data_IF_771063736635
#
_entry.id   IF_771063736635
#
_cell.length_a   1.000
_cell.length_b   1.000
_cell.length_c   1.000
_cell.angle_alpha   90.00
_cell.angle_beta   90.00
_cell.angle_gamma   90.00
#
_symmetry.space_group_name_H-M   'P 1'
#
loop_
_entity.id
_entity.type
_entity.pdbx_description
1 polymer ?
#
# COMPACT_ATOMS: atom_id res chain seq x y z
N UNK A 1 -20.59 7.01 -12.34
CA UNK A 1 -19.26 5.67 -12.56
C UNK A 1 -20.11 4.33 -11.63
N UNK A 2 -19.84 3.39 -12.93
CA UNK A 2 -19.92 2.09 -12.37
C UNK A 2 -19.69 1.71 -10.77
N UNK A 3 -21.08 1.20 -9.86
CA UNK A 3 -21.02 0.66 -8.42
C UNK A 3 -19.96 -0.59 -8.62
N UNK A 4 -18.58 -1.06 -9.11
CA UNK A 4 -18.15 -1.83 -9.00
C UNK A 4 -17.74 -2.75 -7.78
N UNK A 5 -17.83 -3.97 -7.85
CA UNK A 5 -17.61 -5.11 -6.64
C UNK A 5 -16.76 -6.17 -6.50
N UNK A 6 -15.80 -6.42 -6.05
CA UNK A 6 -15.20 -8.13 -5.77
C UNK A 6 -16.09 -8.95 -4.62
N UNK A 7 -16.06 -10.05 -5.10
CA UNK A 7 -16.46 -10.87 -4.42
C UNK A 7 -15.70 -12.14 -3.82
N UNK A 8 -15.85 -11.83 -2.42
CA UNK A 8 -14.82 -12.32 -1.91
C UNK A 8 -15.59 -13.78 -0.90
N UNK A 9 -14.46 -14.69 -1.49
CA UNK A 9 -14.98 -16.30 -0.63
C UNK A 9 -14.78 -16.36 0.42
N UNK A 10 -15.22 -16.83 1.43
CA UNK A 10 -15.13 -17.24 2.93
C UNK A 10 -14.51 -18.92 3.29
N UNK A 11 -13.86 -19.08 3.94
CA UNK A 11 -13.03 -18.36 4.62
C UNK A 11 -11.56 -17.72 3.68
N UNK A 12 -11.54 -18.45 2.76
CA UNK A 12 -10.58 -18.60 2.02
C UNK A 12 -9.69 -17.66 1.70
N UNK A 13 -10.63 -16.27 1.14
CA UNK A 13 -10.30 -14.23 0.64
C UNK A 13 -10.38 -14.63 -1.08
N UNK A 14 -10.56 -15.67 -1.05
CA UNK A 14 -10.17 -15.44 -2.80
C UNK A 14 -11.20 -14.99 -3.78
N UNK A 15 -11.25 -14.74 -4.98
CA UNK A 15 -12.15 -13.86 -5.16
C UNK A 15 -12.81 -14.53 -6.56
N UNK A 16 -14.00 -14.31 -6.31
CA UNK A 16 -14.75 -14.62 -7.49
C UNK A 16 -14.52 -14.24 -9.26
N UNK A 17 -14.14 -14.82 -10.00
CA UNK A 17 -13.07 -14.47 -11.34
C UNK A 17 -14.29 -15.50 -12.50
N UNK A 18 -14.40 -14.42 -13.60
CA UNK A 18 -15.07 -15.09 -14.73
C UNK A 18 -14.50 -15.16 -15.57
N UNK A 19 -13.45 -16.28 -15.65
CA UNK A 19 -11.89 -16.13 -16.32
C UNK A 19 -12.46 -16.55 -18.28
N UNK A 20 -13.50 -16.71 -18.49
CA UNK A 20 -14.09 -17.53 -19.60
C UNK A 20 -15.40 -17.58 -19.86
N UNK A 21 -16.00 -16.73 -20.43
CA UNK A 21 -17.63 -16.80 -20.00
C UNK A 21 -18.24 -17.87 -21.13
N UNK A 22 -17.62 -18.89 -21.01
CA UNK A 22 -17.98 -20.02 -21.30
C UNK A 22 -17.96 -21.43 -20.56
N UNK A 23 -16.67 -21.52 -19.50
CA UNK A 23 -15.70 -21.96 -19.00
C UNK A 23 -16.36 -22.66 -17.88
N UNK A 24 -16.88 -21.43 -17.13
CA UNK A 24 -17.12 -21.62 -16.01
C UNK A 24 -16.41 -20.36 -14.98
N UNK A 25 -16.72 -20.82 -13.69
CA UNK A 25 -16.31 -19.40 -12.66
C UNK A 25 -14.75 -20.20 -11.81
N UNK A 26 -14.10 -19.22 -11.35
CA UNK A 26 -12.94 -19.54 -10.58
C UNK A 26 -12.63 -18.91 -9.47
N UNK A 27 -11.80 -19.00 -8.53
CA UNK A 27 -11.28 -18.30 -7.31
C UNK A 27 -9.79 -18.23 -7.38
N UNK A 28 -9.87 -16.80 -7.51
CA UNK A 28 -8.51 -15.80 -7.84
C UNK A 28 -8.12 -15.23 -6.36
N UNK A 29 -6.49 -15.48 -6.38
CA UNK A 29 -6.02 -14.67 -4.78
C UNK A 29 -5.56 -13.06 -5.62
N UNK A 30 -5.19 -12.85 -6.64
CA UNK A 30 -5.34 -11.33 -7.63
C UNK A 30 -6.84 -11.35 -8.58
N UNK A 31 -6.54 -10.29 -8.37
CA UNK A 31 -7.79 -9.50 -9.31
C UNK A 31 -7.80 -8.17 -10.46
N UNK A 32 -7.59 -9.06 -11.99
CA UNK A 32 -7.66 -8.65 -12.90
C UNK A 32 -9.31 -8.20 -13.56
N UNK A 33 -9.78 -8.00 -14.50
CA UNK A 33 -10.83 -7.61 -15.09
C UNK A 33 -11.68 -8.61 -14.74
N UNK A 34 -11.37 -9.93 -14.80
CA UNK A 34 -12.40 -11.02 -14.60
C UNK A 34 -12.68 -11.43 -13.32
N UNK A 35 -12.35 -10.07 -12.38
CA UNK A 35 -12.90 -10.48 -11.24
C UNK A 35 -13.94 -9.51 -10.52
N UNK A 36 -14.14 -8.21 -11.72
CA UNK A 36 -14.64 -7.21 -11.08
C UNK A 36 -16.44 -7.36 -11.79
N UNK A 37 -17.07 -7.09 -10.77
CA UNK A 37 -18.29 -7.31 -10.90
C UNK A 37 -19.36 -6.16 -10.63
N UNK A 38 -20.40 -5.60 -11.11
CA UNK A 38 -21.18 -4.26 -11.33
C UNK A 38 -22.62 -4.94 -10.75
N UNK A 39 -23.42 -4.55 -9.47
CA UNK A 39 -24.76 -4.40 -9.56
C UNK A 39 -25.73 -3.98 -10.86
N UNK A 40 -26.86 -5.04 -11.39
CA UNK A 40 -27.68 -4.94 -12.05
C UNK A 40 -28.87 -4.81 -12.15
N UNK A 41 -28.99 -5.28 -10.76
CA UNK A 41 -30.43 -5.12 -9.50
C UNK A 41 -30.10 -5.57 -8.19
N UNK A 42 -31.18 -5.42 -6.94
CA UNK A 42 -31.31 -5.83 -5.99
C UNK A 42 -30.46 -7.65 -5.84
N UNK A 43 -30.60 -8.07 -6.87
CA UNK A 43 -30.43 -9.72 -6.95
C UNK A 43 -29.96 -10.16 -8.05
N UNK A 44 -28.60 -9.11 -8.55
CA UNK A 44 -28.03 -9.93 -9.72
C UNK A 44 -26.19 -8.71 -9.86
N UNK A 45 -25.35 -9.64 -10.39
CA UNK A 45 -24.21 -9.01 -10.54
C UNK A 45 -24.12 -9.48 -11.74
N UNK A 46 -23.32 -8.50 -12.54
CA UNK A 46 -22.53 -8.81 -13.78
C UNK A 46 -21.11 -8.64 -14.51
N UNK A 47 -20.36 -9.19 -14.54
CA UNK A 47 -19.44 -9.27 -14.79
C UNK A 47 -18.46 -7.85 -15.58
N UNK A 48 -18.07 -7.20 -15.32
CA UNK A 48 -17.45 -6.02 -16.24
C UNK A 48 -16.83 -6.42 -17.36
N UNK A 49 -16.06 -7.43 -17.41
CA UNK A 49 -15.04 -7.89 -18.91
C UNK A 49 -15.71 -8.62 -19.72
N UNK A 50 -16.70 -9.50 -18.98
CA UNK A 50 -17.51 -10.70 -20.24
C UNK A 50 -19.09 -10.50 -20.67
N UNK A 51 -19.49 -9.91 -19.04
CA UNK A 51 -20.54 -9.52 -19.48
C UNK A 51 -21.14 -10.29 -18.78
N UNK A 52 -21.36 -11.77 -18.42
CA UNK A 52 -21.68 -13.02 -17.93
C UNK A 52 -23.12 -12.36 -16.48
N UNK A 53 -23.97 -12.85 -15.71
CA UNK A 53 -24.67 -12.27 -15.01
C UNK A 53 -24.51 -13.35 -14.12
N UNK A 54 -24.63 -13.16 -12.89
CA UNK A 54 -25.33 -14.29 -11.74
C UNK A 54 -26.35 -13.59 -10.85
N UNK A 55 -27.19 -14.72 -10.23
CA UNK A 55 -28.16 -14.04 -9.43
C UNK A 55 -27.28 -14.52 -8.00
N UNK A 56 -27.98 -13.48 -6.97
CA UNK A 56 -27.38 -13.66 -5.61
C UNK A 56 -28.86 -13.39 -4.80
N UNK A 57 -28.34 -14.02 -3.29
CA UNK A 57 -29.09 -13.75 -2.32
C UNK A 57 -28.72 -12.88 -0.73
N UNK A 58 -28.91 -12.05 -0.40
CA UNK A 58 -28.49 -12.01 1.09
C UNK A 58 -27.96 -13.32 1.98
N UNK A 59 -27.08 -13.41 2.50
CA UNK A 59 -26.55 -14.44 3.38
C UNK A 59 -26.24 -14.80 4.78
N UNK A 60 -26.24 -13.16 5.42
CA UNK A 60 -26.18 -12.89 6.42
C UNK A 60 -25.26 -11.52 6.77
N UNK A 61 -25.22 -11.07 7.94
CA UNK A 61 -24.10 -10.22 8.32
C UNK A 61 -23.82 -10.43 9.72
N UNK A 62 -22.93 -9.73 10.29
CA UNK A 62 -22.36 -9.69 11.76
C UNK A 62 -23.46 -9.12 12.86
N UNK A 63 -23.94 -9.56 13.89
CA UNK A 63 -24.78 -9.74 14.48
C UNK A 63 -24.35 -8.70 15.44
N UNK A 64 -24.88 -8.13 16.51
CA UNK A 64 -24.60 -6.73 17.58
C UNK A 64 -23.64 -6.86 18.35
N UNK A 65 -23.45 -8.51 18.87
CA UNK A 65 -22.45 -8.65 19.51
C UNK A 65 -21.26 -8.75 19.20
N UNK A 66 -21.28 -9.96 17.90
CA UNK A 66 -19.95 -9.95 16.99
C UNK A 66 -19.82 -8.58 16.72
N UNK A 67 -20.24 -7.29 16.09
CA UNK A 67 -19.69 -6.18 15.94
C UNK A 67 -19.44 -5.65 17.13
N UNK A 68 -20.11 -5.58 18.14
CA UNK A 68 -19.23 -5.06 19.58
C UNK A 68 -18.56 -5.44 20.18
N UNK A 69 -17.73 -7.32 19.53
CA UNK A 69 -16.37 -7.20 19.88
C UNK A 69 -15.15 -7.01 18.92
N UNK A 70 -15.64 -6.79 18.15
CA UNK A 70 -14.85 -6.61 17.17
C UNK A 70 -14.34 -4.75 17.23
N UNK A 71 -15.55 -4.18 17.80
CA UNK A 71 -14.82 -2.58 17.94
C UNK A 71 -14.29 -2.34 18.94
N UNK A 72 -14.60 -3.26 19.94
CA UNK A 72 -14.05 -3.06 21.61
C UNK A 72 -12.67 -3.73 20.95
N UNK A 73 -12.11 -4.88 20.28
CA UNK A 73 -10.73 -5.42 19.93
C UNK A 73 -9.60 -4.62 19.13
N UNK A 74 -10.24 -3.64 18.12
CA UNK A 74 -9.62 -3.37 17.41
C UNK A 74 -9.76 -1.82 17.38
N UNK A 75 -11.29 -1.67 17.76
CA UNK A 75 -11.11 -0.18 17.68
C UNK A 75 -12.43 0.51 17.20
N UNK A 76 -13.19 1.58 17.21
CA UNK A 76 -14.26 1.93 16.45
C UNK A 76 -14.36 1.34 15.07
N UNK A 77 -15.86 1.04 14.80
CA UNK A 77 -15.50 0.63 13.00
C UNK A 77 -14.65 -0.58 12.79
N UNK A 78 -14.20 -1.15 13.42
CA UNK A 78 -13.52 -2.43 13.31
C UNK A 78 -14.77 -3.58 12.48
N UNK A 79 -16.04 -3.76 13.44
CA UNK A 79 -17.11 -4.42 13.02
C UNK A 79 -17.44 -4.44 11.09
N UNK A 80 -16.91 -2.84 10.79
CA UNK A 80 -17.44 -2.35 9.67
C UNK A 80 -16.57 -2.94 8.20
N UNK A 81 -15.65 -3.80 8.98
CA UNK A 81 -14.63 -3.93 8.27
C UNK A 81 -14.78 -5.59 7.20
N UNK A 82 -15.70 -6.36 8.11
CA UNK A 82 -16.67 -7.34 7.82
C UNK A 82 -17.72 -7.10 6.68
N UNK A 83 -17.26 -7.86 5.51
CA UNK A 83 -18.64 -7.22 3.99
C UNK A 83 -19.53 -8.05 4.69
N UNK A 84 -20.80 -7.01 3.71
CA UNK A 84 -22.29 -7.92 3.76
C UNK A 84 -21.76 -9.49 3.09
N UNK A 85 -22.69 -10.33 3.41
CA UNK A 85 -22.65 -11.77 3.02
C UNK A 85 -23.82 -11.89 1.67
N UNK A 86 -23.26 -12.38 0.75
CA UNK A 86 -24.37 -12.95 -0.33
C UNK A 86 -23.82 -14.39 -0.78
N UNK A 87 -25.14 -14.90 -1.34
CA UNK A 87 -25.01 -16.60 -2.20
C UNK A 87 -25.82 -16.55 -3.09
N UNK A 88 -24.54 -17.23 -3.88
CA UNK A 88 -24.89 -17.44 -5.39
C UNK A 88 -26.34 -18.06 -5.45
N UNK A 89 -27.41 -17.84 -6.09
CA UNK A 89 -29.11 -18.56 -6.01
C UNK A 89 -29.06 -19.12 -7.38
N UNK A 90 -28.63 -19.28 -8.05
CA UNK A 90 -27.91 -20.17 -9.56
C UNK A 90 -27.62 -21.23 -9.27
N UNK A 91 -27.89 -22.79 -9.69
CA UNK A 91 -27.75 -24.01 -9.79
C UNK A 91 -27.09 -24.14 -11.07
N UNK A 92 -26.39 -23.87 -12.03
CA UNK A 92 -25.57 -23.67 -13.10
C UNK A 92 -24.12 -24.50 -13.13
N UNK A 93 -24.12 -25.26 -14.26
CA UNK A 93 -22.84 -26.08 -14.54
C UNK A 93 -21.56 -25.05 -14.48
N UNK A 94 -21.72 -23.55 -14.40
CA UNK A 94 -20.84 -22.91 -14.36
C UNK A 94 -20.26 -22.60 -12.37
N UNK A 95 -21.42 -22.79 -11.47
CA UNK A 95 -21.11 -22.96 -10.61
C UNK A 95 -20.73 -24.25 -9.96
N UNK A 96 -21.22 -24.75 -10.30
CA UNK A 96 -20.93 -26.33 -9.76
C UNK A 96 -19.18 -26.38 -10.11
N UNK A 97 -18.17 -25.91 -11.08
CA UNK A 97 -16.61 -25.64 -10.43
C UNK A 97 -16.23 -25.42 -9.45
N UNK A 98 -16.80 -23.79 -8.75
CA UNK A 98 -16.83 -23.48 -7.43
C UNK A 98 -16.73 -24.59 -5.99
N UNK A 99 -17.43 -25.43 -6.67
CA UNK A 99 -17.77 -27.20 -5.37
C UNK A 99 -18.07 -26.30 -4.40
N UNK A 100 -18.11 -26.22 -3.14
CA UNK A 100 -18.90 -25.97 -1.86
C UNK A 100 -18.96 -24.53 -1.83
N UNK A 101 -18.32 -23.72 -2.50
CA UNK A 101 -18.23 -22.19 -2.55
C UNK A 101 -19.31 -21.82 -2.72
N UNK A 102 -19.98 -21.11 -2.24
CA UNK A 102 -21.53 -20.44 -2.73
C UNK A 102 -21.76 -19.20 -1.77
N UNK A 103 -20.83 -18.98 -0.87
CA UNK A 103 -21.03 -17.52 0.08
C UNK A 103 -20.00 -16.65 0.01
N UNK A 104 -20.23 -15.49 -0.38
CA UNK A 104 -19.30 -14.45 -0.75
C UNK A 104 -19.65 -13.22 0.06
N UNK A 105 -18.62 -12.81 0.88
CA UNK A 105 -18.15 -11.13 1.41
C UNK A 105 -18.50 -9.97 -0.22
N UNK A 106 -19.39 -9.19 -0.27
CA UNK A 106 -19.44 -7.97 -1.04
C UNK A 106 -17.98 -6.84 -0.94
N UNK A 107 -17.04 -6.50 -1.41
CA UNK A 107 -16.22 -5.22 -1.12
C UNK A 107 -16.41 -4.57 -2.11
N UNK A 108 -16.67 -3.14 -2.30
CA UNK A 108 -16.62 -2.24 -3.32
C UNK A 108 -15.07 -2.51 -3.81
N UNK A 109 -15.13 -2.26 -5.22
CA UNK A 109 -13.98 -2.09 -6.12
C UNK A 109 -13.46 -0.90 -6.44
N UNK A 110 -12.36 -0.96 -6.94
CA UNK A 110 -11.75 0.53 -7.92
C UNK A 110 -13.17 1.05 -8.67
N UNK A 111 -12.99 1.89 -9.03
CA UNK A 111 -13.55 2.65 -9.95
C UNK A 111 -13.44 2.53 -11.03
N UNK A 112 -12.15 1.76 -11.39
CA UNK A 112 -11.94 1.59 -13.53
C UNK A 112 -11.60 0.12 -13.10
N UNK A 113 -11.39 -0.10 -14.32
CA UNK A 113 -11.10 -1.58 -14.58
C UNK A 113 -9.63 -1.68 -14.00
N UNK A 114 -9.10 -2.84 -13.67
CA UNK A 114 -7.50 -3.35 -13.24
C UNK A 114 -6.41 -2.57 -14.76
N UNK A 115 -6.94 -3.32 -15.62
CA UNK A 115 -6.73 -2.73 -16.99
C UNK A 115 -6.33 -1.17 -17.66
N UNK A 116 -7.02 -0.63 -16.77
CA UNK A 116 -7.32 0.60 -17.05
C UNK A 116 -6.08 1.55 -16.16
N UNK A 117 -5.86 0.86 -15.09
CA UNK A 117 -4.82 1.31 -14.12
C UNK A 117 -3.55 0.64 -14.45
N UNK A 118 -3.35 -0.39 -15.04
CA UNK A 118 -2.32 -0.69 -15.44
C UNK A 118 -2.00 0.13 -16.55
N UNK A 119 -2.74 0.53 -17.45
CA UNK A 119 -2.29 1.17 -19.01
C UNK A 119 -1.99 2.41 -18.32
N UNK A 120 -2.12 3.12 -17.04
CA UNK A 120 -1.70 4.44 -16.65
C UNK A 120 -0.61 4.17 -16.45
N UNK A 121 -0.08 2.89 -15.66
CA UNK A 121 1.03 3.20 -14.83
C UNK A 121 2.12 2.48 -15.59
N UNK A 122 1.64 1.78 -17.11
CA UNK A 122 2.28 1.87 -17.82
C UNK A 122 3.27 3.04 -18.58
N UNK A 123 2.11 3.82 -18.97
CA UNK A 123 2.11 4.79 -19.77
C UNK A 123 2.91 5.88 -18.86
N UNK A 124 2.91 6.21 -17.85
CA UNK A 124 3.16 7.48 -16.92
C UNK A 124 3.64 7.38 -15.53
N UNK A 125 3.80 5.82 -15.36
CA UNK A 125 4.41 5.26 -14.49
C UNK A 125 3.84 5.48 -13.12
N UNK A 126 2.56 5.77 -13.03
CA UNK A 126 2.10 6.28 -11.44
C UNK A 126 0.00 6.44 -12.06
N UNK A 127 -0.24 5.39 -10.92
CA UNK A 127 -2.00 5.88 -11.15
C UNK A 127 -2.43 5.61 -9.91
N UNK A 128 -4.06 6.00 -9.63
CA UNK A 128 -4.51 6.32 -8.40
C UNK A 128 -5.07 5.11 -8.65
N UNK A 129 -5.84 4.12 -7.36
CA UNK A 129 -6.72 3.07 -7.11
C UNK A 129 -7.51 3.19 -6.45
N UNK A 130 -8.39 3.99 -6.68
CA UNK A 130 -9.91 4.28 -5.65
C UNK A 130 -10.06 2.88 -4.72
N UNK A 131 -11.18 3.90 -3.52
CA UNK A 131 -11.75 2.79 -2.97
C UNK A 131 -10.71 1.24 -2.54
N UNK A 132 -9.53 1.68 -2.19
CA UNK A 132 -8.51 0.65 -1.72
C UNK A 132 -9.13 0.33 -0.02
N UNK A 133 -9.70 1.56 0.69
CA UNK A 133 -10.10 1.26 2.17
C UNK A 133 -11.71 1.73 1.66
N UNK A 134 -12.42 1.17 2.92
CA UNK A 134 -13.53 2.11 3.15
C UNK A 134 -13.31 3.32 3.64
N UNK A 135 -14.29 4.56 4.37
CA UNK A 135 -14.25 5.23 5.29
C UNK A 135 -14.03 5.04 6.67
N UNK A 136 -14.71 3.75 6.60
CA UNK A 136 -14.84 2.77 8.10
C UNK A 136 -12.98 2.42 8.51
N UNK A 137 -12.80 1.73 7.22
CA UNK A 137 -11.49 1.35 7.69
C UNK A 137 -10.33 2.54 7.30
N UNK A 138 -10.29 3.66 7.10
CA UNK A 138 -9.66 5.29 7.32
C UNK A 138 -9.88 5.46 8.53
N UNK A 139 -11.76 5.55 9.14
CA UNK A 139 -11.28 5.81 10.52
C UNK A 139 -10.96 5.04 11.58
N UNK A 140 -11.20 3.64 11.43
CA UNK A 140 -10.35 2.94 12.38
C UNK A 140 -9.11 2.78 12.16
N UNK A 141 -8.18 3.46 11.67
CA UNK A 141 -7.16 3.43 11.01
C UNK A 141 -6.25 4.58 11.93
N UNK A 142 -7.14 5.71 12.06
CA UNK A 142 -6.94 7.22 12.55
C UNK A 142 -7.16 6.79 13.55
N UNK A 143 -7.88 6.04 14.10
CA UNK A 143 -8.51 5.84 15.68
C UNK A 143 -7.26 5.18 16.20
N UNK A 144 -7.08 4.20 15.67
CA UNK A 144 -5.62 3.38 16.13
C UNK A 144 -4.29 4.39 16.22
N UNK A 145 -3.84 5.02 15.10
CA UNK A 145 -2.40 5.68 14.92
C UNK A 145 -2.69 6.90 15.95
N UNK A 146 -3.50 7.26 16.31
CA UNK A 146 -3.92 8.39 17.21
C UNK A 146 -4.09 8.15 18.36
N UNK A 147 -4.47 6.99 18.75
CA UNK A 147 -4.15 6.30 20.38
C UNK A 147 -2.80 6.10 21.06
N UNK A 148 -1.86 5.50 19.54
CA UNK A 148 -0.47 5.69 19.53
C UNK A 148 -0.52 6.93 20.45
N UNK A 149 0.03 8.21 19.59
CA UNK A 149 0.34 9.62 19.76
C UNK A 149 -0.04 9.75 21.05
N UNK A 150 -1.36 9.75 21.43
CA UNK A 150 -2.08 10.02 22.67
C UNK A 150 -1.17 9.06 24.18
N UNK A 151 -0.83 8.07 24.04
CA UNK A 151 0.00 7.38 24.87
C UNK A 151 1.61 7.42 25.08
N UNK A 152 1.90 8.33 24.15
CA UNK A 152 3.48 8.95 23.67
C UNK A 152 3.55 10.33 23.71
N UNK A 153 2.41 11.25 24.33
CA UNK A 153 2.85 12.40 24.08
C UNK A 153 3.64 12.96 24.05
N UNK A 154 4.71 13.00 25.37
CA UNK A 154 6.09 13.54 25.45
C UNK A 154 6.74 13.04 24.70
N UNK A 155 6.79 11.93 24.15
CA UNK A 155 7.82 11.70 22.99
C UNK A 155 7.67 12.52 21.06
N UNK A 156 6.08 12.51 21.69
CA UNK A 156 5.75 13.44 20.15
C UNK A 156 5.93 14.81 20.62
N UNK A 157 6.18 15.42 21.63
CA UNK A 157 6.09 16.76 22.11
C UNK A 157 7.39 16.93 21.80
N UNK A 158 8.35 16.06 22.00
CA UNK A 158 9.93 16.13 21.90
C UNK A 158 10.20 16.21 20.44
N UNK A 159 9.56 15.05 19.31
CA UNK A 159 9.94 15.02 18.00
C UNK A 159 9.15 16.63 17.24
N UNK A 160 8.15 17.08 17.78
CA UNK A 160 7.79 18.42 17.53
C UNK A 160 9.01 19.41 17.95
N UNK A 161 9.17 19.65 18.95
CA UNK A 161 10.69 20.61 19.03
C UNK A 161 11.65 20.67 18.80
N UNK A 162 12.00 19.37 18.35
CA UNK A 162 13.31 18.73 17.74
C UNK A 162 12.71 19.25 16.20
N UNK A 163 12.04 19.19 15.39
CA UNK A 163 11.50 19.82 13.97
C UNK A 163 11.09 21.44 14.36
N UNK A 164 10.75 22.17 14.95
CA UNK A 164 10.44 23.49 15.42
C UNK A 164 11.80 24.33 15.36
N UNK A 165 12.57 23.85 15.73
CA UNK A 165 13.92 24.24 16.59
C UNK A 165 14.72 24.27 15.27
N UNK A 166 15.00 23.19 14.45
CA UNK A 166 16.22 22.87 13.27
C UNK A 166 16.10 23.73 12.38
N UNK A 167 17.38 24.96 11.75
CA UNK A 167 17.27 25.25 10.82
C UNK A 167 16.87 25.02 9.56
N UNK A 168 15.69 25.11 8.53
CA UNK A 168 14.82 25.54 7.34
C UNK A 168 16.39 24.11 6.69
N UNK A 169 16.38 22.61 6.71
CA UNK A 169 16.82 21.51 6.38
C UNK A 169 15.91 20.52 5.67
N UNK A 170 15.29 20.70 4.85
CA UNK A 170 14.68 19.39 3.84
C UNK A 170 13.14 18.69 4.33
N UNK A 171 12.73 17.55 3.60
CA UNK A 171 11.28 17.24 3.88
C UNK A 171 10.95 16.31 5.24
N UNK A 172 11.59 16.68 6.48
CA UNK A 172 11.08 15.77 7.77
C UNK A 172 10.19 16.73 8.77
N UNK A 173 9.55 17.32 8.14
CA UNK A 173 8.35 17.80 8.77
C UNK A 173 6.86 17.02 8.86
N UNK A 174 7.61 15.76 8.81
CA UNK A 174 6.41 14.72 9.03
C UNK A 174 6.83 14.03 10.18
N UNK A 175 5.99 13.97 11.03
CA UNK A 175 5.76 13.23 11.88
C UNK A 175 5.72 11.48 11.86
N UNK A 176 6.26 10.88 12.59
CA UNK A 176 6.18 9.02 11.89
C UNK A 176 6.01 8.13 13.18
N UNK A 177 4.48 7.65 13.63
CA UNK A 177 4.16 7.34 14.50
C UNK A 177 4.56 5.87 15.08
N UNK A 178 5.54 5.08 13.90
CA UNK A 178 6.20 4.44 14.21
C UNK A 178 7.17 4.54 15.49
N UNK A 179 7.92 5.83 15.58
CA UNK A 179 8.84 6.18 16.20
C UNK A 179 8.94 6.68 17.66
N UNK A 180 7.54 6.47 17.76
CA UNK A 180 6.58 6.74 19.19
C UNK A 180 6.11 5.20 19.39
N UNK A 181 6.79 4.11 18.95
CA UNK A 181 6.17 2.92 19.43
C UNK A 181 7.14 2.04 19.89
N UNK A 182 7.41 1.44 20.89
CA UNK A 182 8.46 0.32 20.89
C UNK A 182 8.63 -0.73 19.93
N UNK A 183 9.85 -1.25 20.13
CA UNK A 183 10.47 -2.39 19.08
C UNK A 183 9.74 -3.86 18.73
N UNK A 184 9.12 -4.07 19.98
CA UNK A 184 7.51 -5.09 19.76
C UNK A 184 6.25 -4.72 19.35
N UNK A 185 6.08 -3.40 19.16
CA UNK A 185 4.67 -3.05 18.34
C UNK A 185 4.86 -2.65 17.00
N UNK A 186 4.27 -2.60 16.55
CA UNK A 186 4.01 -3.06 14.82
C UNK A 186 2.14 -2.29 14.61
N UNK A 187 2.15 -1.82 13.78
CA UNK A 187 0.55 -1.43 13.00
C UNK A 187 -0.26 -3.00 12.76
N UNK A 188 0.93 -3.29 11.97
CA UNK A 188 0.25 -4.14 11.51
C UNK A 188 -0.29 -5.54 12.54
N UNK A 189 0.58 -5.35 13.11
CA UNK A 189 0.25 -6.50 14.32
C UNK A 189 -1.10 -5.57 15.73
N UNK A 190 -2.01 -4.64 15.46
CA UNK A 190 -2.44 -4.00 15.73
C UNK A 190 -3.94 -3.85 15.48
N UNK A 191 -4.11 -3.74 14.22
CA UNK A 191 -4.84 -3.60 13.52
C UNK A 191 -5.26 -4.66 12.15
N UNK A 192 -6.65 -5.53 12.03
CA UNK A 192 -6.36 -6.16 10.41
C UNK A 192 -6.55 -4.36 9.61
N UNK A 193 -6.91 -3.34 9.42
CA UNK A 193 -7.19 -2.40 8.49
C UNK A 193 -6.04 -1.85 7.89
N UNK A 194 -4.52 -2.62 8.66
CA UNK A 194 -3.36 -2.45 7.87
C UNK A 194 -3.06 -3.26 6.65
N UNK A 195 -3.39 -4.61 6.69
CA UNK A 195 -3.11 -5.42 6.30
C UNK A 195 -4.22 -5.66 4.92
N UNK A 196 -5.72 -5.75 5.43
CA UNK A 196 -6.49 -5.59 4.64
C UNK A 196 -6.67 -4.72 3.38
N UNK A 197 -5.79 -3.27 3.33
CA UNK A 197 -5.43 -2.16 2.77
C UNK A 197 -4.37 -2.47 1.84
N UNK A 198 -3.12 -3.03 2.36
CA UNK A 198 -2.12 -3.24 1.64
C UNK A 198 -2.70 -4.62 0.96
N UNK A 199 -3.12 -5.52 1.29
CA UNK A 199 -3.31 -6.68 0.52
C UNK A 199 -4.83 -6.70 -0.24
N UNK A 200 -4.91 -5.74 -1.11
CA UNK A 200 -5.58 -4.91 -1.83
C UNK A 200 -5.42 -5.90 -2.85
N UNK A 201 -6.22 -6.54 -3.39
CA UNK A 201 -6.09 -8.03 -4.59
C UNK A 201 -6.21 -7.20 -5.98
N UNK A 202 -6.33 -6.19 -5.99
CA UNK A 202 -6.29 -5.42 -7.59
C UNK A 202 -4.88 -4.60 -7.56
N UNK A 203 -4.51 -4.12 -6.08
CA UNK A 203 -3.36 -3.66 -5.67
C UNK A 203 -2.31 -4.34 -6.03
N UNK A 204 -2.38 -5.50 -5.58
CA UNK A 204 -1.32 -6.46 -5.56
C UNK A 204 -0.84 -7.14 -7.21
N UNK A 205 -2.25 -7.48 -7.61
CA UNK A 205 -2.28 -7.65 -9.29
C UNK A 205 -1.63 -6.82 -10.04
N UNK A 206 -1.84 -5.45 -9.73
CA UNK A 206 -1.03 -3.97 -10.56
C UNK A 206 0.12 -4.18 -9.97
N UNK A 207 0.88 -4.23 -8.78
CA UNK A 207 2.52 -4.35 -8.72
C UNK A 207 2.50 -5.58 -9.59
N UNK A 208 2.69 -6.92 -9.60
CA UNK A 208 3.09 -7.92 -10.48
C UNK A 208 3.03 -7.67 -11.94
N UNK A 209 1.94 -7.37 -12.02
CA UNK A 209 1.90 -7.51 -13.51
C UNK A 209 2.69 -6.03 -14.04
N UNK A 210 2.76 -4.75 -13.78
CA UNK A 210 3.51 -3.94 -13.86
C UNK A 210 5.41 -4.41 -14.24
N UNK A 211 5.66 -5.13 -13.44
CA UNK A 211 7.05 -5.99 -12.30
C UNK A 211 6.66 -6.67 -13.39
N UNK A 212 5.87 -7.34 -14.25
CA UNK A 212 6.27 -8.99 -14.73
C UNK A 212 6.59 -9.87 -14.17
N UNK A 213 6.10 -10.24 -12.77
CA UNK A 213 6.56 -10.94 -11.76
C UNK A 213 5.22 -11.95 -11.18
N UNK A 214 5.69 -13.31 -10.49
CA UNK A 214 4.45 -13.58 -9.91
C UNK A 214 5.03 -13.26 -7.89
N UNK A 215 5.65 -12.93 -7.79
CA UNK A 215 6.34 -13.03 -6.23
C UNK A 215 6.91 -11.31 -6.26
N UNK A 216 6.44 -11.12 -5.06
CA UNK A 216 6.91 -9.73 -4.56
C UNK A 216 6.51 -9.71 -3.05
N UNK A 217 7.37 -9.14 -2.23
CA UNK A 217 8.14 -8.46 -0.95
C UNK A 217 7.67 -6.99 -0.22
N UNK A 218 7.74 -6.68 0.58
CA UNK A 218 8.11 -5.60 1.41
C UNK A 218 9.50 -5.28 1.39
N UNK A 219 10.14 -4.12 0.65
CA UNK A 219 11.37 -3.69 0.85
C UNK A 219 11.41 -2.13 2.18
N UNK A 220 10.30 -2.12 2.49
CA UNK A 220 9.96 -0.81 3.24
C UNK A 220 8.59 -1.57 3.80
N UNK A 221 8.62 -1.57 5.06
CA UNK A 221 7.25 -2.42 5.91
C UNK A 221 6.30 -1.26 5.62
N UNK A 222 5.41 -0.98 6.21
CA UNK A 222 4.30 0.01 6.23
C UNK A 222 4.11 0.88 7.20
N UNK A 223 4.40 2.03 6.97
CA UNK A 223 4.67 3.03 7.90
C UNK A 223 3.66 4.18 7.64
N UNK A 224 3.16 4.82 8.92
CA UNK A 224 2.50 6.43 8.93
C UNK A 224 3.58 7.23 8.68
N UNK A 225 2.88 8.47 7.94
CA UNK A 225 3.19 9.63 7.98
C UNK A 225 2.27 10.69 8.07
N UNK A 226 2.56 11.49 8.91
CA UNK A 226 1.29 12.90 9.34
C UNK A 226 2.27 13.90 8.94
N UNK A 227 1.96 14.70 7.85
CA UNK A 227 2.41 15.68 7.85
C UNK A 227 2.08 17.14 8.24
N UNK A 228 2.68 18.11 9.22
CA UNK A 228 2.19 19.09 9.58
C UNK A 228 1.70 20.11 9.25
N UNK A 229 0.75 21.06 9.51
CA UNK A 229 0.50 22.33 8.45
C UNK A 229 1.87 23.44 8.54
N UNK A 230 1.90 23.67 7.42
CA UNK A 230 2.96 25.15 6.77
C UNK A 230 3.05 25.95 8.26
N UNK A 231 2.37 26.35 8.39
CA UNK A 231 2.05 27.53 9.24
C UNK A 231 2.64 27.29 11.06
N UNK A 232 2.05 26.03 11.20
CA UNK A 232 2.81 25.43 12.54
C UNK A 232 4.53 25.25 12.60
N UNK A 233 5.16 25.06 11.50
CA UNK A 233 6.60 24.77 11.13
C UNK A 233 7.22 25.94 11.06
N UNK A 234 6.42 27.20 10.86
CA UNK A 234 7.41 28.29 10.09
C UNK A 234 7.58 28.38 8.39
N UNK A 235 7.40 26.74 7.87
CA UNK A 235 7.65 26.50 6.62
C UNK A 235 6.90 27.48 5.17
N UNK A 236 5.51 28.15 5.86
CA UNK A 236 4.68 29.41 5.08
C UNK A 236 5.89 30.05 4.66
N UNK A 237 6.70 30.21 5.54
CA UNK A 237 7.29 32.01 4.95
C UNK A 237 8.30 31.43 4.01
N UNK A 238 8.87 30.39 3.98
CA UNK A 238 9.91 30.20 2.88
C UNK A 238 10.00 28.86 2.10
N UNK A 239 9.43 29.11 0.34
CA UNK A 239 9.73 28.31 -0.42
C UNK A 239 11.31 28.02 -0.32
N UNK A 240 11.52 26.97 -0.14
CA UNK A 240 13.27 26.04 -0.33
C UNK A 240 13.51 25.59 -1.40
N UNK A 241 14.38 25.74 -1.89
CA UNK A 241 15.24 24.18 -3.32
C UNK A 241 15.29 22.87 -2.11
N UNK A 242 14.84 21.44 -2.88
CA UNK A 242 15.36 20.21 -2.59
C UNK A 242 14.03 19.47 -2.41
N UNK A 243 14.44 18.20 -2.21
CA UNK A 243 13.20 17.18 -1.40
C UNK A 243 13.24 16.16 -2.92
N UNK A 244 13.31 16.73 -3.89
CA UNK A 244 13.24 15.66 -5.22
C UNK A 244 13.98 14.48 -5.33
N UNK A 245 13.68 13.27 -5.19
CA UNK A 245 14.30 11.98 -5.51
C UNK A 245 13.23 11.08 -5.99
N UNK A 246 14.03 9.78 -5.84
CA UNK A 246 13.66 8.54 -6.45
C UNK A 246 13.50 7.73 -5.36
N UNK A 247 12.94 6.98 -5.10
CA UNK A 247 12.99 5.66 -4.21
C UNK A 247 14.26 4.24 -4.73
N UNK A 248 13.85 4.06 -5.74
CA UNK A 248 14.80 2.37 -6.35
C UNK A 248 14.32 2.69 -7.73
N UNK A 249 15.52 1.76 -8.37
CA UNK A 249 16.60 1.48 -7.96
C UNK A 249 17.56 2.34 -8.03
N UNK A 250 19.02 2.80 -7.06
CA UNK A 250 19.68 3.55 -7.47
C UNK A 250 20.37 2.85 -7.95
N UNK A 251 21.08 3.11 -9.87
CA UNK A 251 22.13 2.66 -10.31
C UNK A 251 23.27 2.70 -9.54
N UNK A 252 24.04 2.25 -9.38
CA UNK A 252 26.00 2.23 -8.22
C UNK A 252 26.66 2.78 -8.88
N UNK A 253 26.46 3.95 -9.58
CA UNK A 253 27.70 4.42 -10.07
C UNK A 253 27.23 5.94 -9.71
N UNK A 254 28.20 6.66 -8.68
CA UNK A 254 28.28 8.34 -8.55
C UNK A 254 27.33 9.01 -7.89
N UNK A 255 27.08 9.01 -6.65
CA UNK A 255 27.21 10.30 -5.67
C UNK A 255 27.20 11.37 -6.04
N UNK A 256 26.41 12.37 -5.82
CA UNK A 256 26.67 13.16 -4.99
C UNK A 256 25.56 13.48 -4.43
N UNK A 257 25.42 12.62 -2.80
CA UNK A 257 24.60 13.52 -1.84
C UNK A 257 23.22 13.42 -1.72
N UNK A 258 22.38 11.78 -1.95
CA UNK A 258 21.16 11.67 -0.94
C UNK A 258 21.31 10.04 -1.09
N UNK A 259 21.56 9.77 -0.17
CA UNK A 259 20.95 8.05 0.52
C UNK A 259 21.70 6.82 0.31
N UNK A 260 22.87 7.12 -0.22
CA UNK A 260 23.87 5.91 -0.61
C UNK A 260 25.23 5.92 0.09
N UNK A 261 25.62 6.32 0.95
CA UNK A 261 26.89 7.12 1.54
C UNK A 261 27.55 5.90 2.77
N UNK A 262 26.16 4.72 2.46
CA UNK A 262 27.02 3.74 3.35
C UNK A 262 26.65 2.08 2.47
N UNK A 263 26.54 1.88 1.46
CA UNK A 263 26.11 1.27 0.53
C UNK A 263 27.77 1.17 -0.78
N UNK A 264 28.97 1.06 0.18
CA UNK A 264 30.33 0.76 -0.53
C UNK A 264 30.25 -0.43 -1.58
N UNK A 265 30.91 0.07 -2.50
CA UNK A 265 31.41 -1.29 -3.29
C UNK A 265 31.27 -2.48 -2.58
N UNK A 266 31.57 -2.73 -1.76
CA UNK A 266 31.52 -4.11 -1.17
C UNK A 266 30.08 -4.51 -0.90
N UNK A 267 29.21 -3.66 -0.69
CA UNK A 267 27.68 -3.92 -0.30
C UNK A 267 27.03 -3.77 -1.56
N UNK A 268 27.49 -3.24 -2.67
CA UNK A 268 26.63 -3.57 -4.02
C UNK A 268 27.36 -5.02 -4.65
N UNK A 269 28.31 -5.01 -4.32
CA UNK A 269 28.91 -6.52 -4.90
C UNK A 269 28.03 -7.76 -3.83
N UNK A 270 27.64 -7.52 -2.63
CA UNK A 270 26.78 -8.01 -1.89
C UNK A 270 25.30 -8.25 -2.37
N UNK A 271 25.13 -7.12 -2.81
CA UNK A 271 23.95 -6.85 -2.99
C UNK A 271 23.47 -7.67 -4.74
N UNK A 272 24.40 -7.48 -5.75
CA UNK A 272 24.48 -8.07 -6.90
C UNK A 272 24.73 -9.68 -7.11
N UNK A 273 25.78 -9.83 -5.82
CA UNK A 273 26.08 -11.49 -5.02
C UNK A 273 24.68 -12.53 -4.51
N UNK A 274 23.99 -10.95 -4.42
CA UNK A 274 22.54 -11.98 -3.92
C UNK A 274 21.67 -12.42 -4.82
N UNK A 275 21.63 -11.43 -5.87
CA UNK A 275 20.36 -11.48 -6.73
C UNK A 275 20.81 -12.48 -8.05
N UNK A 276 22.41 -12.32 -8.13
CA UNK A 276 22.94 -13.10 -9.38
C UNK A 276 23.18 -14.52 -9.59
N UNK A 277 23.20 -15.08 -8.40
CA UNK A 277 22.64 -16.32 -8.45
C UNK A 277 21.57 -16.81 -8.13
N UNK A 278 20.57 -16.54 -7.79
CA UNK A 278 19.41 -16.96 -8.14
C UNK A 278 18.68 -16.30 -9.19
N UNK A 279 19.34 -15.26 -9.53
CA UNK A 279 18.37 -14.75 -11.00
C UNK A 279 19.57 -14.01 -11.98
N UNK A 280 20.32 -15.33 -12.44
CA UNK A 280 21.75 -14.54 -13.09
C UNK A 280 21.32 -13.73 -14.16
N UNK A 281 20.17 -13.65 -14.71
CA UNK A 281 19.55 -12.53 -16.02
C UNK A 281 19.19 -10.44 -15.11
N UNK A 282 19.05 -10.87 -13.85
CA UNK A 282 18.87 -9.97 -13.26
C UNK A 282 19.11 -8.27 -13.94
N UNK A 283 20.31 -8.29 -14.30
CA UNK A 283 20.94 -7.13 -14.38
C UNK A 283 20.79 -6.66 -16.13
N UNK A 284 19.70 -7.87 -16.79
CA UNK A 284 19.32 -7.99 -17.63
C UNK A 284 18.10 -7.23 -18.37
N UNK A 285 17.35 -7.57 -16.72
CA UNK A 285 15.57 -7.40 -16.50
C UNK A 285 15.98 -5.77 -16.17
N UNK A 286 16.12 -4.86 -17.60
CA UNK A 286 15.53 -3.59 -17.44
C UNK A 286 15.57 -2.63 -17.11
N UNK A 287 14.11 -2.87 -16.17
CA UNK A 287 13.16 -1.77 -15.79
C UNK A 287 11.92 -2.60 -14.45
N UNK A 288 11.88 -1.75 -13.96
CA UNK A 288 10.50 -1.67 -12.76
C UNK A 288 11.18 -2.41 -11.50
N UNK A 289 12.07 -2.29 -10.95
CA UNK A 289 12.37 -3.02 -9.18
C UNK A 289 12.14 -2.53 -8.22
N UNK A 290 11.15 -1.69 -8.19
CA UNK A 290 10.41 -1.11 -7.45
C UNK A 290 9.03 -0.12 -7.18
N UNK A 291 8.17 -0.54 -6.46
CA UNK A 291 7.20 0.19 -6.49
C UNK A 291 6.70 0.92 -5.35
N UNK A 292 6.35 2.46 -4.70
CA UNK A 292 5.81 2.67 -3.74
C UNK A 292 3.87 2.50 -3.85
N UNK A 293 3.87 2.23 -2.59
CA UNK A 293 2.02 2.28 -2.23
C UNK A 293 1.55 3.07 -1.46
N UNK A 294 0.97 4.15 -1.89
CA UNK A 294 0.90 4.98 -0.84
C UNK A 294 -0.50 5.49 -0.83
N UNK A 295 -1.18 5.59 0.57
CA UNK A 295 -2.91 5.17 0.54
C UNK A 295 -2.68 6.42 1.32
N UNK A 296 -3.78 7.39 1.32
CA UNK A 296 -4.19 8.33 1.44
C UNK A 296 -4.74 8.08 2.69
N UNK A 297 -5.32 8.99 4.22
CA UNK A 297 -5.66 8.65 5.30
C UNK A 297 -6.84 10.10 5.80
N UNK A 298 -6.19 11.20 4.73
CA UNK A 298 -6.89 12.47 4.34
C UNK A 298 -6.90 12.68 3.24
N UNK A 299 -7.79 13.62 2.47
CA UNK A 299 -7.94 13.98 1.32
C UNK A 299 -6.36 14.59 0.78
N UNK A 300 -5.89 13.99 -0.51
CA UNK A 300 -4.38 14.89 -0.90
C UNK A 300 -5.35 15.79 -1.85
N UNK A 301 -4.87 16.84 -1.57
CA UNK A 301 -5.21 18.18 -2.40
C UNK A 301 -3.76 19.29 -2.46
N UNK A 302 -4.14 19.91 -3.20
CA UNK A 302 -2.51 21.19 -3.30
C UNK A 302 -2.87 21.83 -2.35
N UNK A 303 -3.67 22.06 -1.26
CA UNK A 303 -3.85 22.88 -0.11
C UNK A 303 -3.40 22.11 1.12
N UNK A 304 -3.35 20.95 0.91
CA UNK A 304 -3.07 19.92 2.30
C UNK A 304 -1.57 19.61 1.86
N UNK A 305 -0.73 19.98 1.07
CA UNK A 305 0.38 19.54 0.65
C UNK A 305 0.96 17.92 -0.04
N UNK A 306 -0.34 17.27 -0.74
CA UNK A 306 -0.50 16.51 -1.72
C UNK A 306 0.93 16.35 -2.30
N UNK A 307 0.93 15.29 -2.72
CA UNK A 307 2.86 14.95 -3.36
C UNK A 307 3.14 15.36 -4.75
N UNK A 308 4.24 15.63 -4.84
CA UNK A 308 4.34 16.32 -6.33
C UNK A 308 5.67 15.37 -7.02
N UNK A 309 5.25 15.32 -8.36
CA UNK A 309 5.88 14.36 -9.19
C UNK A 309 6.17 14.99 -10.48
N UNK A 310 7.67 14.94 -11.23
CA UNK A 310 7.54 14.99 -12.04
C UNK A 310 7.02 13.97 -13.14
N UNK A 311 6.13 14.59 -14.09
CA UNK A 311 5.70 13.59 -15.30
C UNK A 311 6.95 13.06 -16.00
N UNK A 312 6.30 11.70 -16.58
CA UNK A 312 7.56 10.82 -17.40
C UNK A 312 9.47 10.74 -16.94
N UNK A 313 8.99 11.24 -15.41
CA UNK A 313 10.66 10.76 -14.97
C UNK A 313 11.05 9.57 -14.63
N UNK A 314 10.27 8.54 -14.30
CA UNK A 314 10.16 7.21 -14.19
C UNK A 314 10.82 6.47 -15.49
N UNK A 315 10.75 6.79 -16.65
CA UNK A 315 11.90 6.43 -17.74
C UNK A 315 13.31 6.79 -17.61
N UNK A 316 13.62 7.18 -16.59
CA UNK A 316 14.86 7.90 -16.61
C UNK A 316 15.05 7.11 -15.60
N UNK A 317 16.81 6.59 -15.98
CA UNK A 317 17.38 5.52 -15.16
C UNK A 317 18.74 6.36 -14.04
N UNK A 318 18.28 7.65 -14.14
CA UNK A 318 19.37 8.82 -13.37
C UNK A 318 18.57 9.25 -12.17
N UNK A 319 19.07 9.83 -11.19
CA UNK A 319 18.21 10.73 -9.72
C UNK A 319 18.14 11.93 -10.59
N UNK A 320 16.67 12.37 -9.79
CA UNK A 320 16.82 13.93 -10.15
C UNK A 320 17.76 14.66 -10.80
N UNK A 321 18.09 16.16 -11.52
CA UNK A 321 18.89 16.90 -12.04
C UNK A 321 19.13 17.41 -10.72
N UNK A 322 20.78 17.90 -10.58
CA UNK A 322 20.57 18.92 -9.70
C UNK A 322 19.67 19.99 -9.50
N UNK A 323 19.59 20.29 -10.76
CA UNK A 323 19.17 21.92 -11.21
C UNK A 323 17.42 21.94 -10.37
N UNK A 324 17.15 20.49 -10.00
CA UNK A 324 15.76 20.57 -9.57
C UNK A 324 15.88 20.93 -7.96
N UNK A 325 16.74 20.44 -7.23
CA UNK A 325 16.83 20.63 -5.93
C UNK A 325 17.93 21.72 -5.81
N UNK A 326 18.10 22.94 -6.26
CA UNK A 326 19.04 24.10 -6.49
C UNK A 326 18.26 25.08 -6.37
N UNK A 327 17.16 25.77 -6.55
CA UNK A 327 16.09 26.23 -6.59
C UNK A 327 14.61 26.45 -6.10
N UNK A 328 13.98 26.92 -5.91
CA UNK A 328 12.26 26.76 -4.96
C UNK A 328 11.97 26.50 -6.14
N UNK A 329 10.88 25.31 -5.67
CA UNK A 329 9.59 24.62 -6.44
C UNK A 329 8.52 25.27 -6.76
N UNK A 330 8.59 25.91 -8.32
CA UNK A 330 7.39 26.59 -8.56
C UNK A 330 6.95 25.43 -9.81
N UNK A 331 5.85 24.96 -9.39
CA UNK A 331 5.47 24.03 -10.63
C UNK A 331 5.02 24.89 -11.94
N UNK A 332 5.13 24.24 -13.35
CA UNK A 332 4.49 24.63 -14.45
C UNK A 332 6.14 26.12 -14.57
N UNK A 333 7.20 26.20 -13.86
CA UNK A 333 8.31 26.88 -14.56
C UNK A 333 9.81 26.37 -14.38
N UNK A 334 10.67 27.04 -15.33
CA UNK A 334 12.16 26.28 -15.38
C UNK A 334 11.90 24.93 -15.43
N UNK A 335 13.30 24.64 -14.40
CA UNK A 335 13.65 22.74 -14.15
C UNK A 335 12.19 22.37 -13.34
N UNK A 336 10.91 22.86 -12.77
CA UNK A 336 9.77 22.55 -12.54
C UNK A 336 8.33 22.51 -13.30
N UNK A 337 8.64 22.70 -14.88
CA UNK A 337 7.42 22.65 -15.80
C UNK A 337 6.85 21.43 -16.32
N UNK A 338 7.65 20.28 -15.78
CA UNK A 338 6.85 19.18 -15.64
C UNK A 338 6.51 18.31 -14.82
N UNK A 339 6.24 19.33 -13.46
CA UNK A 339 5.58 19.12 -12.16
C UNK A 339 4.37 18.95 -12.13
N UNK A 340 3.80 18.44 -11.58
CA UNK A 340 2.23 18.48 -11.07
C UNK A 340 2.57 17.71 -9.62
N UNK A 341 1.30 18.11 -9.25
CA UNK A 341 0.22 17.81 -7.50
C UNK A 341 -0.73 16.88 -7.49
N UNK A 342 -0.33 15.42 -7.23
CA UNK A 342 -1.59 14.51 -7.12
C UNK A 342 -2.69 14.63 -6.35
N UNK A 343 -3.74 14.65 -6.97
CA UNK A 343 -5.09 14.86 -5.38
C UNK A 343 -5.81 14.04 -5.31
N UNK A 344 -5.99 13.03 -4.46
CA UNK A 344 -7.25 11.97 -4.42
C UNK A 344 -7.55 11.80 -3.07
N UNK A 345 -8.81 11.09 -2.86
CA UNK A 345 -9.43 11.35 -1.78
C UNK A 345 -8.75 9.97 -0.64
N UNK A 346 -9.23 10.57 0.58
CA UNK A 346 -8.45 9.54 1.80
C UNK A 346 -9.63 7.99 1.13
N UNK A 347 -8.71 6.84 1.74
CA UNK A 347 -8.64 5.94 1.41
C UNK A 347 -8.81 5.37 -0.23
N UNK A 348 -8.09 5.61 -0.84
CA UNK A 348 -7.73 5.83 -2.12
C UNK A 348 -5.75 5.46 -1.71
N UNK A 349 -5.39 4.32 -2.74
CA UNK A 349 -3.77 4.59 -2.48
C UNK A 349 -3.25 4.95 -4.60
N UNK A 350 -2.03 5.72 -4.19
CA UNK A 350 -1.14 5.52 -5.46
C UNK A 350 0.01 4.86 -5.29
N UNK A 351 -0.36 4.07 -6.05
CA UNK A 351 1.33 3.43 -7.05
C UNK A 351 2.08 4.05 -7.96
N UNK A 352 2.95 4.05 -7.65
CA UNK A 352 3.92 4.78 -8.44
C UNK A 352 5.57 3.92 -8.86
N UNK A 353 5.77 3.73 -10.02
CA UNK A 353 7.20 3.36 -10.24
C UNK A 353 8.55 3.97 -8.99
N UNK A 354 9.28 3.61 -8.63
CA UNK A 354 10.21 4.37 -7.52
C UNK A 354 11.15 4.89 -8.34
N UNK A 355 11.35 4.92 -9.77
CA UNK A 355 12.49 5.78 -10.42
C UNK A 355 11.49 7.17 -10.59
N UNK A 356 10.16 7.15 -10.51
CA UNK A 356 9.50 8.66 -10.49
C UNK A 356 10.12 9.78 -9.67
N UNK A 357 10.40 11.34 -10.14
CA UNK A 357 10.84 12.12 -9.18
C UNK A 357 9.76 12.92 -8.83
N UNK A 358 10.05 12.69 -7.40
CA UNK A 358 8.96 12.64 -6.74
C UNK A 358 9.48 14.22 -5.27
N UNK A 359 8.58 14.43 -4.23
CA UNK A 359 8.50 15.18 -2.87
C UNK A 359 7.83 15.23 -2.46
N UNK A 360 7.67 15.51 -1.31
CA UNK A 360 6.94 15.62 -0.27
C UNK A 360 6.85 17.39 -0.12
N UNK A 361 5.33 18.05 -0.42
CA UNK A 361 6.10 19.87 -0.26
C UNK A 361 5.09 20.07 0.58
N UNK A 362 6.21 19.88 1.43
CA UNK A 362 5.84 20.43 3.12
C UNK A 362 5.42 21.24 3.37
N UNK A 363 6.08 22.54 2.89
CA UNK A 363 5.60 24.01 2.84
C UNK A 363 4.02 24.54 2.07
N UNK A 364 3.81 23.22 1.22
CA UNK A 364 2.16 23.47 0.70
C UNK A 364 1.10 23.20 1.72
N UNK A 365 1.02 22.44 2.25
CA UNK A 365 0.48 22.37 3.75
C UNK A 365 -0.15 23.13 4.22
N UNK A 366 -1.18 24.75 3.97
CA UNK A 366 -1.80 25.58 4.12
C UNK A 366 -3.32 25.59 4.48
N UNK A 367 -3.73 23.79 4.73
CA UNK A 367 -4.64 23.39 4.71
C UNK A 367 -5.02 24.08 6.65
N UNK A 368 -4.36 24.08 7.18
CA UNK A 368 -4.02 23.97 8.65
C UNK A 368 -4.29 22.98 9.39
N UNK A 369 -4.65 22.09 8.51
CA UNK A 369 -4.83 20.49 9.15
C UNK A 369 -3.25 19.62 8.61
N UNK A 370 -3.15 18.14 10.25
CA UNK A 370 -2.45 17.62 9.06
C UNK A 370 -3.13 16.42 8.31
N UNK A 371 -2.03 16.29 7.48
CA UNK A 371 -2.22 15.57 6.11
C UNK A 371 -1.32 13.79 6.40
N UNK A 372 -2.30 12.74 6.13
CA UNK A 372 -1.84 11.47 6.82
C UNK A 372 -1.81 10.80 5.65
N UNK A 373 -1.20 9.79 5.42
CA UNK A 373 -0.80 8.67 4.60
C UNK A 373 -0.19 7.41 5.17
N UNK A 374 -0.69 6.30 4.81
CA UNK A 374 0.23 4.39 4.74
C UNK A 374 1.05 5.08 3.73
N UNK A 375 2.10 4.49 3.90
CA UNK A 375 3.40 4.43 2.86
C UNK A 375 3.97 3.03 2.92
N UNK A 376 4.49 2.24 1.69
CA UNK A 376 5.02 0.96 1.69
C UNK A 376 5.67 0.95 0.80
N UNK A 377 7.06 0.56 0.23
CA UNK A 377 7.52 0.01 -0.74
C UNK A 377 7.88 -1.40 -1.01
N UNK A 378 7.12 -1.79 -2.73
CA UNK A 378 7.33 -3.39 -2.57
C UNK A 378 8.07 -3.69 -3.65
N UNK A 379 8.85 -4.84 -3.54
CA UNK A 379 9.85 -4.87 -5.22
C UNK A 379 9.61 -6.49 -5.17
N UNK A 380 10.01 -6.95 -6.28
CA UNK A 380 9.92 -8.63 -6.66
C UNK A 380 10.63 -9.41 -5.66
N UNK A 381 10.52 -10.22 -5.49
CA UNK A 381 11.14 -11.12 -4.66
C UNK A 381 12.04 -11.52 -4.72
N UNK A 382 13.02 -11.31 -6.16
CA UNK A 382 14.64 -11.55 -6.39
C UNK A 382 15.02 -10.73 -5.62
N UNK A 383 14.68 -9.36 -5.36
CA UNK A 383 15.24 -8.04 -5.29
C UNK A 383 15.72 -8.41 -3.72
N UNK A 384 16.60 -8.19 -3.15
CA UNK A 384 17.29 -7.81 -1.97
C UNK A 384 16.48 -7.07 -1.30
N UNK A 385 15.89 -6.92 0.41
CA UNK A 385 15.68 -5.42 0.57
C UNK A 385 17.28 -5.28 0.91
N UNK A 386 17.57 -3.93 0.44
CA UNK A 386 18.73 -3.40 0.91
C UNK A 386 18.83 -2.41 2.26
N UNK A 387 17.76 -2.37 2.40
CA UNK A 387 17.81 -1.24 4.24
C UNK A 387 17.95 -2.19 5.18
N UNK A 388 18.87 -2.43 5.53
CA UNK A 388 19.41 -2.58 7.30
C UNK A 388 18.24 -1.89 8.00
N UNK A 389 17.00 -2.21 8.16
CA UNK A 389 16.12 -1.47 9.01
C UNK A 389 15.31 -2.57 9.98
N UNK A 390 15.78 -2.51 11.06
CA UNK A 390 15.01 -3.45 12.13
C UNK A 390 13.38 -3.26 11.69
N UNK A 391 12.83 -2.20 10.81
CA UNK A 391 11.33 -2.50 10.92
C UNK A 391 10.45 -3.64 10.33
N UNK A 392 11.09 -4.14 9.40
CA UNK A 392 10.29 -5.96 8.89
C UNK A 392 10.85 -6.69 10.01
N UNK A 393 11.88 -6.84 10.33
CA UNK A 393 12.00 -8.07 11.46
C UNK A 393 11.38 -7.79 12.72
N UNK A 394 10.99 -6.27 13.16
CA UNK A 394 9.88 -5.80 14.02
C UNK A 394 8.80 -6.39 14.29
N UNK A 395 8.49 -5.96 12.79
CA UNK A 395 6.79 -6.21 12.00
C UNK A 395 6.71 -7.02 11.84
N UNK A 396 7.14 -8.13 11.72
CA UNK A 396 7.27 -9.55 11.66
C UNK A 396 7.38 -10.18 12.76
N UNK A 397 7.97 -9.88 13.67
CA UNK A 397 7.78 -10.33 15.36
C UNK A 397 6.93 -9.91 15.68
N UNK A 398 6.46 -8.57 15.91
CA UNK A 398 5.10 -8.32 16.58
C UNK A 398 3.64 -8.77 15.88
N UNK A 399 3.64 -9.18 14.14
CA UNK A 399 2.98 -9.66 13.68
C UNK A 399 2.68 -10.85 14.11
N UNK A 400 3.97 -12.12 13.95
CA UNK A 400 4.00 -13.26 14.43
C UNK A 400 3.04 -13.33 16.28
N UNK A 401 2.75 -12.51 16.83
CA UNK A 401 2.28 -12.33 18.03
C UNK A 401 0.54 -11.88 18.13
N UNK A 402 0.43 -11.68 17.27
CA UNK A 402 -0.72 -10.57 16.87
C UNK A 402 -2.06 -11.95 16.53
N UNK A 403 -1.86 -12.64 17.39
CA UNK A 403 -3.50 -13.95 17.25
C UNK A 403 -4.43 -13.29 17.17
N UNK A 404 -5.21 -12.07 17.50
CA UNK A 404 -5.96 -11.35 17.57
C UNK A 404 -6.29 -10.69 15.87
N UNK A 405 -5.02 -10.31 15.34
CA UNK A 405 -4.86 -9.45 14.01
C UNK A 405 -5.36 -10.94 13.20
N UNK A 406 -4.99 -11.79 13.27
CA UNK A 406 -4.98 -13.25 12.80
C UNK A 406 -6.60 -13.99 12.38
N UNK A 407 -7.16 -13.57 13.52
CA UNK A 407 -8.05 -14.15 13.54
C UNK A 407 -9.52 -13.35 12.84
N UNK A 408 -8.81 -12.54 12.25
CA UNK A 408 -9.81 -11.24 11.51
C UNK A 408 -9.32 -11.52 9.96
N UNK A 409 -8.24 -11.85 9.46
CA UNK A 409 -7.65 -12.09 8.25
C UNK A 409 -8.53 -13.48 7.91
N UNK A 410 -8.84 -13.12 6.75
CA UNK A 410 -9.00 -14.00 5.62
C UNK A 410 -7.69 -15.24 5.46
N UNK A 411 -7.74 -15.93 4.88
CA UNK A 411 -6.48 -17.06 4.81
C UNK A 411 -5.31 -16.51 3.52
N UNK A 412 -5.82 -16.03 2.57
CA UNK A 412 -5.22 -15.66 1.52
C UNK A 412 -4.60 -14.14 1.80
N UNK A 413 -5.20 -13.32 2.59
CA UNK A 413 -4.33 -11.83 3.26
C UNK A 413 -3.22 -12.30 4.20
N UNK A 414 -3.69 -13.33 4.76
CA UNK A 414 -2.83 -14.18 6.06
C UNK A 414 -1.47 -14.49 5.33
N UNK A 415 -1.72 -15.24 4.46
CA UNK A 415 -0.57 -15.44 3.34
C UNK A 415 0.16 -14.65 2.45
N UNK A 416 -1.07 -13.60 2.33
CA UNK A 416 0.37 -12.74 0.97
C UNK A 416 0.82 -11.68 2.74
N UNK A 417 0.32 -11.33 3.91
CA UNK A 417 1.30 -10.38 4.64
C UNK A 417 2.43 -11.48 4.87
N UNK A 418 2.37 -12.86 5.32
CA UNK A 418 3.63 -13.84 5.60
C UNK A 418 4.69 -13.40 4.43
N UNK A 419 4.18 -13.60 2.88
CA UNK A 419 4.71 -13.62 1.85
C UNK A 419 5.62 -12.44 1.44
N UNK A 420 4.98 -11.17 2.18
CA UNK A 420 5.64 -10.18 2.10
C UNK A 420 6.68 -9.61 3.61
N UNK A 421 6.18 -10.46 4.47
CA UNK A 421 7.28 -9.98 5.54
C UNK A 421 8.38 -11.19 5.23
N UNK A 422 8.74 -12.31 4.36
CA UNK A 422 9.59 -13.75 3.97
C UNK A 422 10.74 -13.50 4.47
N UNK A 423 11.46 -12.34 4.15
CA UNK A 423 12.82 -12.31 5.18
C UNK A 423 13.38 -11.66 5.87
N UNK A 424 14.12 -12.19 6.55
CA UNK A 424 14.97 -11.75 7.12
C UNK A 424 16.33 -10.71 6.80
N UNK A 425 16.98 -9.44 7.69
CA UNK A 425 18.24 -9.17 7.23
C UNK A 425 19.11 -9.57 6.29
N UNK A 426 19.55 -10.68 6.32
CA UNK A 426 20.20 -11.39 5.44
C UNK A 426 20.00 -12.15 4.22
N UNK A 427 18.41 -11.97 3.76
CA UNK A 427 17.79 -12.38 2.58
C UNK A 427 17.13 -13.82 2.57
N UNK A 428 17.31 -14.24 4.41
CA UNK A 428 16.94 -16.05 4.42
C UNK A 428 15.55 -15.72 5.01
N UNK A 429 14.92 -16.84 4.25
CA UNK A 429 13.12 -17.47 4.72
C UNK A 429 13.16 -17.33 6.64
N UNK A 430 11.74 -16.36 6.75
CA UNK A 430 11.45 -16.49 7.99
C UNK A 430 10.82 -17.90 8.63
N UNK A 431 10.78 -18.04 8.56
CA UNK A 431 10.23 -19.57 8.69
C UNK A 431 9.24 -20.28 10.19
N UNK A 432 10.39 -19.10 10.90
CA UNK A 432 9.58 -19.18 12.28
C UNK A 432 8.40 -18.27 12.51
N UNK A 433 8.40 -17.16 11.43
CA UNK A 433 7.49 -16.43 11.33
C UNK A 433 6.09 -17.08 10.87
N UNK A 434 6.01 -17.98 9.91
CA UNK A 434 5.27 -19.12 9.40
C UNK A 434 4.62 -19.72 10.14
N UNK A 435 5.92 -20.70 11.07
CA UNK A 435 5.58 -21.16 12.25
C UNK A 435 4.57 -20.76 12.85
N UNK A 436 5.11 -19.58 13.84
CA UNK A 436 3.87 -19.41 14.73
C UNK A 436 2.70 -18.80 14.72
N UNK A 437 2.60 -18.33 13.29
CA UNK A 437 0.74 -17.69 12.78
C UNK A 437 0.48 -19.00 12.04
N UNK A 438 0.73 -20.38 11.87
CA UNK A 438 0.09 -21.15 11.78
C UNK A 438 -0.42 -21.84 12.30
N UNK A 439 0.40 -21.74 13.41
CA UNK A 439 0.40 -22.67 14.75
C UNK A 439 -1.01 -21.79 15.50
N UNK A 440 -1.25 -20.67 15.13
CA UNK A 440 -2.35 -19.95 16.11
C UNK A 440 -3.85 -20.30 15.64
N UNK A 441 -3.90 -20.80 14.26
CA UNK A 441 -5.19 -21.06 13.33
C UNK A 441 -5.36 -22.78 12.73
N UNK A 442 -4.69 -23.70 14.14
CA UNK A 442 -5.19 -25.04 14.38
C UNK A 442 -5.74 -24.58 16.15
#
# INVERSE_FOLDING_TARGET
MPDYVLLVSEPSGLHLSDVHGESGYELRSRCDDSCVWAWESDASLKNAATGSVINVAPAGSLDANQAAALDEKFGPGASKLVFPKYRLADDSDQIATLGGYRVFGVRKAPARLPSDYLADLERQGWTVVENVMSPEMVSNLIGNVTRVREENVDKEAQVKEGQDSRPYKSNDNIIRPRSLMSSDDSFLGMTPAVAQALMHPVSLWLIESYFGVDDIHYCQCPGFSILRPAEKTGEYARVEPGGWHADYPYPLNSETEAHTYMLGPEEFEKLDASISPRYPNWKQRKDRLGMQFNIALTDFTPEAGATQFVLGSHEFDTPPPSELNAIPTVAGEGPHKDVVQMSFPAGSGILYDSRTYHRAPPELNVSGRERWAMLTCIVPSFVRDLRERDDKVESADAFAGATDVHGALTQRELDDVLKMLCDDGEGQPRADIETAVLASFK
#
